data_IF_859448634733
#
_entry.id   IF_859448634733
#
_cell.length_a   1.000
_cell.length_b   1.000
_cell.length_c   1.000
_cell.angle_alpha   90.00
_cell.angle_beta   90.00
_cell.angle_gamma   90.00
#
_symmetry.space_group_name_H-M   'P 1'
#
loop_
_entity.id
_entity.type
_entity.pdbx_description
1 polymer ?
#
# COMPACT_ATOMS: atom_id res chain seq x y z
N UNK A 1 59.43 -51.02 -27.42
CA UNK A 1 58.54 -49.79 -28.05
C UNK A 1 57.37 -50.10 -27.02
N UNK A 2 57.26 -51.40 -26.07
CA UNK A 2 55.89 -51.62 -25.23
C UNK A 2 55.63 -50.43 -23.90
N UNK A 3 56.91 -50.21 -23.14
CA UNK A 3 57.04 -49.09 -22.06
C UNK A 3 56.64 -47.50 -22.48
N UNK A 4 56.55 -47.18 -23.90
CA UNK A 4 56.50 -45.79 -24.37
C UNK A 4 54.62 -45.73 -24.34
N UNK A 5 54.26 -47.22 -25.06
CA UNK A 5 52.76 -46.88 -24.97
C UNK A 5 52.18 -47.31 -23.39
N UNK A 6 52.44 -47.63 -22.77
CA UNK A 6 52.42 -47.67 -21.22
C UNK A 6 52.29 -46.62 -20.48
N UNK A 7 52.86 -45.49 -20.95
CA UNK A 7 53.28 -44.36 -20.18
C UNK A 7 52.12 -43.46 -21.22
N UNK A 8 52.17 -43.50 -22.32
CA UNK A 8 51.08 -42.45 -22.76
C UNK A 8 49.59 -42.87 -22.27
N UNK A 9 49.46 -44.26 -22.09
CA UNK A 9 47.90 -44.72 -21.54
C UNK A 9 47.82 -44.27 -20.14
N UNK A 10 48.71 -44.34 -19.52
CA UNK A 10 48.31 -43.44 -18.10
C UNK A 10 47.80 -42.28 -17.90
N UNK A 11 49.01 -41.42 -18.93
CA UNK A 11 48.40 -40.37 -18.86
C UNK A 11 47.13 -39.58 -19.88
N UNK A 12 46.65 -40.36 -20.66
CA UNK A 12 45.34 -40.88 -20.88
C UNK A 12 44.30 -40.48 -19.29
N UNK A 13 44.24 -42.08 -19.13
CA UNK A 13 43.26 -42.12 -17.63
C UNK A 13 43.55 -40.78 -17.16
N UNK A 14 44.32 -40.35 -16.97
CA UNK A 14 44.89 -38.87 -15.78
C UNK A 14 43.76 -37.99 -16.43
N UNK A 15 44.16 -38.03 -17.70
CA UNK A 15 43.32 -36.68 -18.37
C UNK A 15 41.74 -37.02 -18.36
N UNK A 16 41.46 -38.16 -18.96
CA UNK A 16 39.91 -38.57 -18.77
C UNK A 16 39.03 -38.30 -17.16
N UNK A 17 40.06 -39.06 -15.98
CA UNK A 17 39.68 -38.17 -14.56
C UNK A 17 39.30 -36.99 -14.90
N UNK A 18 40.39 -36.12 -15.07
CA UNK A 18 40.68 -34.58 -14.51
C UNK A 18 39.22 -34.04 -15.38
N UNK A 19 39.07 -34.55 -16.66
CA UNK A 19 38.19 -34.02 -17.48
C UNK A 19 36.64 -34.14 -16.66
N UNK A 20 36.31 -35.65 -16.30
CA UNK A 20 35.26 -35.46 -15.47
C UNK A 20 34.76 -35.08 -14.38
N UNK A 21 36.30 -35.01 -13.52
CA UNK A 21 35.75 -34.24 -12.29
C UNK A 21 35.86 -32.43 -12.74
N UNK A 22 36.38 -32.01 -13.71
CA UNK A 22 35.82 -30.39 -14.06
C UNK A 22 34.92 -30.44 -14.86
N UNK A 23 34.42 -31.08 -15.49
CA UNK A 23 32.50 -31.23 -15.49
C UNK A 23 32.02 -31.07 -14.48
N UNK A 24 31.89 -31.91 -13.49
CA UNK A 24 30.87 -31.84 -12.21
C UNK A 24 31.39 -31.01 -11.37
N UNK A 25 32.36 -30.36 -11.37
CA UNK A 25 32.68 -28.98 -10.58
C UNK A 25 32.40 -28.08 -11.55
N UNK A 26 31.79 -27.85 -12.71
CA UNK A 26 31.35 -26.85 -13.34
C UNK A 26 29.92 -26.69 -13.09
N UNK A 27 29.55 -27.81 -13.27
CA UNK A 27 28.17 -28.42 -13.21
C UNK A 27 27.51 -27.52 -11.52
N UNK A 28 28.31 -27.98 -10.84
CA UNK A 28 27.83 -27.63 -9.18
C UNK A 28 27.99 -26.31 -8.91
N UNK A 29 29.28 -25.22 -10.06
CA UNK A 29 29.64 -23.83 -9.91
C UNK A 29 28.11 -23.13 -10.61
N UNK A 30 27.65 -23.59 -11.74
CA UNK A 30 26.69 -23.62 -12.26
C UNK A 30 24.74 -23.37 -11.55
N UNK A 31 25.23 -24.73 -10.60
CA UNK A 31 23.88 -24.78 -10.14
C UNK A 31 23.83 -23.45 -8.96
N UNK A 32 25.09 -23.36 -8.27
CA UNK A 32 25.17 -22.78 -7.22
C UNK A 32 25.04 -21.33 -7.37
N UNK A 33 25.74 -21.08 -8.91
CA UNK A 33 25.58 -19.72 -9.42
C UNK A 33 23.51 -19.17 -9.97
N UNK A 34 23.02 -20.44 -10.56
CA UNK A 34 21.71 -20.55 -10.71
C UNK A 34 20.30 -20.39 -9.48
N UNK A 35 21.05 -20.64 -8.17
CA UNK A 35 20.65 -20.73 -6.81
C UNK A 35 20.85 -19.19 -6.10
N UNK A 36 21.86 -19.09 -6.32
CA UNK A 36 21.98 -17.48 -6.01
C UNK A 36 21.07 -16.43 -6.90
N UNK A 37 21.09 -16.73 -7.96
CA UNK A 37 20.17 -15.58 -9.22
C UNK A 37 19.00 -15.93 -8.40
N UNK A 38 18.49 -17.27 -8.39
CA UNK A 38 16.83 -17.33 -8.20
C UNK A 38 16.70 -16.41 -6.51
N UNK A 39 17.77 -16.53 -5.86
CA UNK A 39 17.72 -16.08 -4.56
C UNK A 39 17.30 -14.57 -4.60
N UNK A 40 18.14 -14.06 -5.07
CA UNK A 40 18.06 -12.48 -5.66
C UNK A 40 17.11 -12.17 -6.02
N UNK A 41 16.41 -12.85 -7.38
CA UNK A 41 15.21 -12.62 -8.09
C UNK A 41 14.26 -13.00 -7.22
N UNK A 42 14.03 -13.68 -6.32
CA UNK A 42 13.09 -13.43 -5.06
C UNK A 42 12.65 -12.59 -4.41
N UNK A 43 14.18 -11.99 -3.68
CA UNK A 43 14.54 -10.95 -3.14
C UNK A 43 13.81 -9.51 -3.65
N UNK A 44 14.54 -9.27 -4.63
CA UNK A 44 13.91 -8.42 -5.60
C UNK A 44 12.26 -8.10 -6.00
N UNK A 45 11.15 -9.24 -5.80
CA UNK A 45 9.79 -9.86 -6.02
C UNK A 45 9.28 -9.04 -4.84
N UNK A 46 9.70 -9.95 -4.17
CA UNK A 46 9.55 -9.38 -2.57
C UNK A 46 9.55 -7.81 -2.37
N UNK A 47 10.91 -6.72 -2.39
CA UNK A 47 10.73 -5.48 -2.70
C UNK A 47 9.95 -4.72 -2.97
N UNK A 48 10.03 -5.08 -4.27
CA UNK A 48 8.94 -4.69 -5.23
C UNK A 48 7.52 -4.54 -4.65
N UNK A 49 7.03 -6.10 -3.89
CA UNK A 49 5.68 -5.98 -3.29
C UNK A 49 5.44 -5.08 -2.47
N UNK A 50 6.52 -4.99 -1.24
CA UNK A 50 6.27 -4.00 -0.20
C UNK A 50 6.56 -3.20 -0.36
N UNK A 51 6.90 -2.56 -1.64
CA UNK A 51 7.23 -1.46 -1.99
C UNK A 51 5.82 -0.38 -2.74
N UNK A 52 4.68 -1.70 -3.07
CA UNK A 52 3.47 -1.35 -3.62
C UNK A 52 2.40 -1.72 -2.55
N UNK A 53 2.90 -2.25 -1.27
CA UNK A 53 1.81 -2.11 -0.17
C UNK A 53 2.27 -0.52 0.58
N UNK A 54 3.56 -0.11 0.74
CA UNK A 54 3.35 1.13 1.53
C UNK A 54 2.64 2.41 0.69
N UNK A 55 2.87 2.30 -0.82
CA UNK A 55 2.40 3.07 -1.61
C UNK A 55 0.62 3.08 -1.59
N UNK A 56 0.14 1.80 -1.59
CA UNK A 56 -1.26 1.63 -1.20
C UNK A 56 -1.68 2.15 0.17
N UNK A 57 -0.87 1.73 0.99
CA UNK A 57 -1.37 2.49 2.78
C UNK A 57 -1.18 3.44 2.72
N UNK A 58 -0.38 4.28 2.11
CA UNK A 58 -0.13 5.29 1.69
C UNK A 58 -1.47 6.57 1.50
N UNK A 59 -1.74 5.37 0.06
CA UNK A 59 -3.13 5.94 -0.40
C UNK A 59 -4.49 5.91 0.15
N UNK A 60 -4.28 4.88 0.97
CA UNK A 60 -5.43 4.19 2.03
C UNK A 60 -5.90 5.45 3.41
N UNK A 61 -4.36 5.88 4.09
CA UNK A 61 -4.16 6.20 4.92
C UNK A 61 -4.78 8.07 4.02
N UNK A 62 -4.97 8.45 3.24
CA UNK A 62 -4.77 9.90 2.75
C UNK A 62 -6.40 9.83 2.30
N UNK A 63 -6.91 8.97 1.69
CA UNK A 63 -8.80 8.83 1.67
C UNK A 63 -9.40 8.75 2.51
N UNK A 64 -8.79 8.08 3.89
CA UNK A 64 -9.13 8.54 5.05
C UNK A 64 -9.38 9.62 5.90
N UNK A 65 -7.90 10.38 5.73
CA UNK A 65 -7.94 11.97 6.24
C UNK A 65 -9.16 12.91 5.31
N UNK A 66 -9.11 12.45 3.66
CA UNK A 66 -10.28 13.12 3.22
C UNK A 66 -11.51 12.88 3.69
N UNK A 67 -12.06 11.57 3.88
CA UNK A 67 -13.49 10.78 4.46
C UNK A 67 -13.34 12.04 5.98
N UNK A 68 -12.74 11.67 6.45
CA UNK A 68 -12.45 12.12 8.33
C UNK A 68 -13.18 14.10 8.21
N UNK A 69 -12.41 14.56 7.04
CA UNK A 69 -12.75 16.17 7.01
C UNK A 69 -13.79 15.97 6.65
N UNK A 70 -14.31 15.74 4.75
CA UNK A 70 -15.40 15.82 4.77
C UNK A 70 -16.69 15.29 5.98
N UNK A 71 -16.63 14.73 6.78
CA UNK A 71 -17.47 13.95 7.84
C UNK A 71 -17.80 15.40 8.63
N UNK A 72 -16.76 15.99 8.94
CA UNK A 72 -16.21 17.09 9.87
C UNK A 72 -17.03 18.27 9.18
N UNK A 73 -16.59 18.31 8.00
CA UNK A 73 -17.71 19.86 7.48
C UNK A 73 -19.03 19.32 7.55
N UNK A 74 -19.51 18.38 7.07
CA UNK A 74 -21.10 17.82 6.88
C UNK A 74 -21.40 18.11 8.52
N UNK A 75 -21.00 17.62 9.00
CA UNK A 75 -21.14 17.41 10.73
C UNK A 75 -21.77 19.55 11.03
N UNK A 76 -20.55 20.14 10.74
CA UNK A 76 -20.58 21.63 10.61
C UNK A 76 -21.73 22.22 10.08
N UNK A 77 -22.26 21.44 8.90
CA UNK A 77 -23.27 22.03 8.10
C UNK A 77 -24.37 21.93 8.83
N UNK A 78 -24.46 20.65 9.04
CA UNK A 78 -25.75 20.06 9.94
C UNK A 78 -26.15 21.07 11.42
N UNK A 79 -24.95 21.30 11.86
CA UNK A 79 -25.35 22.08 12.92
C UNK A 79 -25.36 23.81 12.35
N UNK A 80 -25.12 24.22 11.31
CA UNK A 80 -25.48 25.75 10.79
C UNK A 80 -26.88 25.85 10.52
N UNK A 81 -27.26 24.64 9.30
CA UNK A 81 -28.86 24.55 9.37
C UNK A 81 -29.76 24.13 10.63
N UNK A 82 -29.02 23.52 11.45
CA UNK A 82 -30.25 23.42 12.61
C UNK A 82 -30.45 24.98 13.49
N UNK A 83 -29.37 25.03 13.92
CA UNK A 83 -28.90 26.59 14.41
C UNK A 83 -30.24 27.36 13.52
N UNK A 84 -30.37 28.04 12.32
CA UNK A 84 -30.95 28.36 11.87
C UNK A 84 -32.36 28.06 11.49
N UNK A 85 -32.50 27.16 12.05
CA UNK A 85 -34.34 26.17 11.95
C UNK A 85 -34.64 26.55 13.31
N UNK A 86 -33.88 26.35 14.10
CA UNK A 86 -34.47 27.00 15.72
C UNK A 86 -34.91 28.64 15.78
N UNK A 87 -33.74 29.36 15.21
CA UNK A 87 -34.32 30.82 14.75
C UNK A 87 -34.82 31.15 13.91
N UNK A 88 -35.51 30.03 12.95
CA UNK A 88 -36.78 30.43 12.26
C UNK A 88 -38.00 30.18 12.94
N UNK A 89 -37.80 29.23 13.90
CA UNK A 89 -39.17 28.50 14.24
C UNK A 89 -39.45 29.36 15.68
N UNK A 90 -38.16 30.16 16.48
CA UNK A 90 -38.54 31.32 17.62
C UNK A 90 -38.97 32.30 16.16
N UNK A 91 -38.91 33.09 15.40
CA UNK A 91 -39.27 33.82 15.12
C UNK A 91 -40.90 33.79 14.41
N UNK A 92 -41.07 32.41 13.97
CA UNK A 92 -42.51 32.05 13.50
C UNK A 92 -43.44 31.99 14.84
N UNK A 93 -42.14 31.56 15.84
CA UNK A 93 -43.45 31.68 17.16
C UNK A 93 -43.91 33.29 17.73
N UNK A 94 -42.58 34.13 17.36
CA UNK A 94 -42.84 35.65 18.20
C UNK A 94 -43.40 36.16 17.17
N UNK A 95 -43.59 35.65 15.86
CA UNK A 95 -44.25 36.96 14.56
C UNK A 95 -45.72 37.25 15.32
N UNK A 96 -45.77 38.93 15.15
CA UNK A 96 -47.39 39.13 15.59
C UNK A 96 -48.12 39.11 14.16
N UNK A 97 -49.37 38.55 14.48
CA UNK A 97 -50.58 38.36 13.43
C UNK A 97 -50.82 40.02 13.27
N UNK A 98 -50.85 41.19 13.83
CA UNK A 98 -51.62 41.81 13.31
C UNK A 98 -51.13 43.20 13.35
N UNK A 99 -51.40 43.96 12.55
CA UNK A 99 -50.63 45.14 11.61
C UNK A 99 -50.83 46.39 12.89
N UNK A 100 -49.24 46.54 13.32
CA UNK A 100 -49.45 47.60 14.47
C UNK A 100 -49.04 46.97 16.15
N UNK A 101 -48.31 47.13 16.65
CA UNK A 101 -47.85 46.25 17.63
C UNK A 101 -48.66 46.86 19.08
N UNK A 102 -49.73 47.47 18.56
CA UNK A 102 -50.65 47.86 20.68
C UNK A 102 -51.39 47.14 20.68
N UNK A 103 -51.61 46.10 19.66
CA UNK A 103 -52.58 44.48 20.02
C UNK A 103 -52.19 43.35 19.47
N UNK A 104 -51.18 43.47 20.00
CA UNK A 104 -50.00 41.76 19.40
C UNK A 104 -50.47 40.55 19.85
N UNK A 105 -50.55 39.91 18.95
CA UNK A 105 -51.21 38.31 19.22
C UNK A 105 -49.80 37.49 18.06
N UNK A 106 -49.02 36.66 19.46
CA UNK A 106 -49.30 36.19 20.57
C UNK A 106 -48.98 37.35 21.61
N UNK A 107 -49.61 37.73 22.40
CA UNK A 107 -48.45 38.89 23.97
C UNK A 107 -46.97 38.26 23.21
N UNK A 108 -46.37 39.53 23.70
CA UNK A 108 -44.51 39.29 24.03
C UNK A 108 -44.78 38.91 25.43
N UNK A 109 -43.76 38.37 26.01
CA UNK A 109 -43.35 37.65 27.10
C UNK A 109 -41.78 38.27 27.48
N UNK A 110 -41.39 39.62 26.68
CA UNK A 110 -40.50 40.32 27.32
C UNK A 110 -41.10 41.34 28.45
#
# INVERSE_FOLDING_TARGET
>A
MAFITAIGGLEAIKWLVRLVTYRKMDARKEEASVSCIEEENRRKKVDWLEERLEQRDGKIDGLYAELRKEQEDKMGWMIRCHEVELAQKESEIKKCEIRGCGKRIPPSDY
#
